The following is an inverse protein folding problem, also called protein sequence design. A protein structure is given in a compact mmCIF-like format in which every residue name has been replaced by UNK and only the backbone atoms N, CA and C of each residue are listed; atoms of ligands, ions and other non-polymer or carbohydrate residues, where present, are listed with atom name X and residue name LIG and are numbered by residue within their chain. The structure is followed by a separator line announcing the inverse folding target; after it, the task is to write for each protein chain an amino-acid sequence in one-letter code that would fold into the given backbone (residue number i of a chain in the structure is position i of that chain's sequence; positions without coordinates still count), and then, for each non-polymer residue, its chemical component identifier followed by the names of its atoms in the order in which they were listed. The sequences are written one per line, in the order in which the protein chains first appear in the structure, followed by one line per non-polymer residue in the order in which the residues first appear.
data_IF_407025273303
#
_entry.id   IF_407025273303
#
_cell.length_a   1.000
_cell.length_b   1.000
_cell.length_c   1.000
_cell.angle_alpha   90.00
_cell.angle_beta   90.00
_cell.angle_gamma   90.00
#
_symmetry.space_group_name_H-M   'P 1'
#
loop_
_entity.id
_entity.type
_entity.pdbx_description
1 polymer ?
#
# COMPACT_ATOMS: atom_id res chain seq x y z
N UNK A 1 -9.79 -6.22 14.05
CA UNK A 1 -8.15 -5.95 13.24
C UNK A 1 -7.49 -4.44 13.73
N UNK A 2 -6.19 -4.76 14.31
CA UNK A 2 -5.44 -3.72 15.00
C UNK A 2 -5.07 -3.17 13.33
N UNK A 3 -5.21 -1.45 13.63
CA UNK A 3 -4.50 -0.88 12.21
C UNK A 3 -3.12 -0.96 12.29
N UNK A 4 -2.21 -1.48 11.96
CA UNK A 4 -0.32 -1.47 11.33
C UNK A 4 -0.25 0.08 11.42
N UNK A 5 0.59 0.90 12.14
CA UNK A 5 0.99 2.33 11.85
C UNK A 5 2.18 2.48 10.94
N UNK A 6 2.57 2.82 9.89
CA UNK A 6 3.59 3.80 9.66
C UNK A 6 4.11 4.76 10.23
N UNK A 7 4.71 5.04 11.01
CA UNK A 7 5.85 5.86 11.99
C UNK A 7 6.02 7.19 11.31
N UNK A 8 6.28 7.62 10.09
CA UNK A 8 6.60 9.07 9.63
C UNK A 8 6.08 8.74 8.21
N UNK A 9 4.58 9.04 7.47
CA UNK A 9 4.09 8.93 6.53
C UNK A 9 4.39 10.00 5.59
N UNK A 10 4.62 10.06 4.46
CA UNK A 10 5.02 10.71 3.43
C UNK A 10 4.42 10.76 1.95
N UNK A 11 3.67 9.50 2.16
CA UNK A 11 2.64 9.14 1.06
C UNK A 11 1.48 8.61 1.35
N UNK A 12 0.08 8.68 1.09
CA UNK A 12 -0.83 7.99 1.89
C UNK A 12 -1.99 8.22 0.45
N UNK A 13 -2.35 7.50 0.25
CA UNK A 13 -4.18 7.05 -0.62
C UNK A 13 -5.42 6.18 0.26
N UNK A 14 -6.27 6.35 -0.38
CA UNK A 14 -7.48 5.71 0.39
C UNK A 14 -8.36 5.35 -0.66
N UNK A 15 -8.75 4.16 -1.05
CA UNK A 15 -9.25 3.33 -2.25
C UNK A 15 -10.37 2.79 -1.20
N UNK A 16 -11.14 2.31 -2.19
CA UNK A 16 -12.48 1.51 -1.35
C UNK A 16 -12.64 -0.32 -2.39
N UNK A 17 -12.25 -1.17 -1.51
CA UNK A 17 -11.92 -2.49 -1.83
C UNK A 17 -13.23 -3.23 -1.20
N UNK A 18 -13.74 -3.65 -2.55
CA UNK A 18 -14.65 -5.12 -2.82
C UNK A 18 -13.63 -6.24 -2.11
N UNK A 19 -14.10 -6.78 -0.98
CA UNK A 19 -13.48 -8.26 -0.77
C UNK A 19 -14.35 -9.46 -1.83
N UNK A 20 -13.43 -10.46 -1.84
CA UNK A 20 -14.65 -11.64 -2.81
C UNK A 20 -15.73 -12.14 -2.05
N UNK A 21 -16.01 -11.93 -0.64
CA UNK A 21 -16.96 -12.36 0.03
C UNK A 21 -18.27 -11.04 -0.40
N UNK A 22 -17.56 -9.83 -1.24
CA UNK A 22 -18.73 -8.72 -1.72
C UNK A 22 -18.50 -7.76 -0.16
N UNK A 23 -17.91 -7.98 1.06
CA UNK A 23 -17.92 -7.14 1.92
C UNK A 23 -16.51 -5.82 1.10
N UNK A 24 -17.55 -4.56 1.71
CA UNK A 24 -16.18 -3.22 1.33
C UNK A 24 -15.28 -2.96 2.12
N UNK A 25 -14.30 -2.32 2.37
CA UNK A 25 -13.59 -2.13 3.25
C UNK A 25 -12.87 -1.16 2.80
N UNK A 26 -12.38 0.17 3.64
CA UNK A 26 -11.59 0.94 3.45
C UNK A 26 -10.41 0.76 3.33
N UNK A 27 -9.47 1.04 2.33
CA UNK A 27 -8.00 0.36 2.53
C UNK A 27 -7.37 1.90 2.26
N UNK A 28 -6.86 1.96 3.15
CA UNK A 28 -5.43 3.01 3.29
C UNK A 28 -4.07 2.74 3.25
N UNK A 29 -3.44 2.65 2.19
CA UNK A 29 -2.09 3.04 1.65
C UNK A 29 -1.06 3.64 2.02
N UNK A 30 -0.15 3.60 2.76
CA UNK A 30 0.87 4.05 3.01
C UNK A 30 1.84 3.82 3.01
N UNK A 31 3.02 4.99 2.68
CA UNK A 31 4.33 4.58 2.38
C UNK A 31 5.07 5.69 2.96
N UNK A 32 6.11 5.26 4.32
CA UNK A 32 6.88 5.97 5.35
C UNK A 32 8.16 6.52 4.84
N UNK A 33 8.52 7.80 5.74
CA UNK A 33 9.94 8.11 5.22
C UNK A 33 11.10 6.88 5.29
N UNK A 34 11.65 7.08 4.27
CA UNK A 34 12.87 5.90 4.46
C UNK A 34 13.97 6.73 5.44
N UNK A 35 14.36 6.13 6.44
CA UNK A 35 15.20 6.42 7.56
C UNK A 35 16.10 5.54 7.78
N UNK A 36 17.81 5.43 7.75
CA UNK A 36 18.76 4.92 7.83
C UNK A 36 18.82 3.98 8.88
N UNK A 37 18.93 3.01 8.45
CA UNK A 37 18.99 1.25 9.42
C UNK A 37 20.64 0.82 9.25
N UNK A 38 21.22 1.01 10.61
CA UNK A 38 22.87 0.51 10.18
C UNK A 38 23.48 0.71 9.24
N UNK A 39 23.40 -0.33 8.06
CA UNK A 39 24.63 0.07 6.60
C UNK A 39 23.39 0.33 5.40
N UNK A 40 22.08 -0.10 6.10
CA UNK A 40 21.00 0.28 4.39
C UNK A 40 20.27 1.32 5.27
N UNK A 41 18.91 1.44 4.18
CA UNK A 41 17.82 2.47 4.03
C UNK A 41 16.32 0.99 4.35
N UNK A 42 15.71 1.58 4.92
CA UNK A 42 14.33 1.19 5.04
C UNK A 42 12.82 1.71 5.17
N UNK A 43 12.04 1.83 4.44
CA UNK A 43 10.74 1.98 4.07
C UNK A 43 9.80 1.13 4.88
N UNK A 44 8.65 2.02 5.52
CA UNK A 44 7.37 1.38 5.99
C UNK A 44 6.40 1.38 5.34
N UNK A 45 6.05 0.15 4.75
CA UNK A 45 4.76 0.31 3.55
C UNK A 45 3.41 -0.51 4.59
N UNK A 46 2.39 0.09 4.56
CA UNK A 46 1.14 -0.22 5.29
C UNK A 46 0.18 -0.08 4.39
N UNK A 47 -0.81 -1.24 4.02
CA UNK A 47 -2.12 -1.40 3.41
C UNK A 47 -3.57 -2.19 4.32
N UNK A 48 -3.34 -1.04 5.58
CA UNK A 48 -4.19 -1.48 6.26
C UNK A 48 -6.04 -1.47 5.40
N UNK A 49 -6.67 -2.19 5.99
CA UNK A 49 -7.82 -2.62 5.65
C UNK A 49 -7.96 -4.04 4.27
N UNK A 50 -6.91 -4.35 3.68
CA UNK A 50 -6.54 -5.40 3.22
C UNK A 50 -5.38 -6.49 3.67
N UNK A 51 -3.90 -6.01 4.43
CA UNK A 51 -3.39 -6.46 5.13
C UNK A 51 -2.42 -5.92 6.45
N UNK A 52 -2.74 -6.83 7.36
CA UNK A 52 -3.06 -6.33 9.35
C UNK A 52 -1.19 -5.80 9.32
N UNK A 53 0.16 -5.98 8.36
CA UNK A 53 1.28 -5.33 9.12
C UNK A 53 1.89 -4.56 8.32
N UNK A 54 2.60 -3.77 9.04
CA UNK A 54 3.64 -2.81 8.15
C UNK A 54 4.54 -3.73 7.85
N UNK A 55 5.13 -3.38 6.78
CA UNK A 55 6.64 -3.91 5.94
C UNK A 55 7.52 -2.83 5.68
N UNK A 56 8.73 -3.86 6.48
CA UNK A 56 9.57 -2.36 5.77
C UNK A 56 10.28 -3.25 5.01
N UNK A 57 10.62 -2.15 3.77
CA UNK A 57 11.17 -2.68 2.31
C UNK A 57 12.61 -1.93 2.47
N UNK A 58 13.20 -2.83 2.15
CA UNK A 58 15.06 -2.02 2.74
C UNK A 58 15.99 -1.92 1.06
N UNK A 59 16.58 -0.80 1.07
CA UNK A 59 17.56 -0.49 0.15
C UNK A 59 18.21 -0.16 0.27
N UNK A 60 19.14 0.28 -0.79
CA UNK A 60 20.72 0.90 -0.50
C UNK A 60 20.95 2.11 -0.36
N UNK A 61 19.87 3.26 -1.06
CA UNK A 61 19.65 4.56 -0.19
C UNK A 61 17.85 4.79 0.04
N UNK A 62 17.67 6.01 0.58
CA UNK A 62 16.71 6.08 0.53
C UNK A 62 15.71 6.38 -0.87
N UNK A 63 16.27 6.94 -2.00
CA UNK A 63 15.63 6.72 -3.08
C UNK A 63 15.45 5.36 -3.78
N UNK A 64 16.11 4.24 -3.69
CA UNK A 64 15.80 2.94 -4.01
C UNK A 64 14.68 2.28 -2.77
N UNK A 65 14.74 2.88 -1.56
CA UNK A 65 13.58 2.62 -0.87
C UNK A 65 12.51 2.93 -1.16
N UNK A 66 12.42 3.90 -1.37
CA UNK A 66 11.30 4.73 -1.77
C UNK A 66 10.47 3.87 -3.11
N UNK A 67 11.28 3.46 -4.06
CA UNK A 67 10.75 3.15 -5.65
C UNK A 67 10.64 1.48 -5.35
N UNK A 68 10.77 0.82 -4.27
CA UNK A 68 10.98 -0.45 -3.98
C UNK A 68 9.47 -0.52 -3.26
N UNK A 69 9.40 0.48 -2.29
CA UNK A 69 8.20 0.79 -1.69
C UNK A 69 6.69 1.04 -2.25
N UNK A 70 7.02 2.13 -3.32
CA UNK A 70 5.94 1.48 -4.52
C UNK A 70 5.63 0.33 -5.23
N UNK A 71 6.66 -0.23 -5.69
CA UNK A 71 7.12 -1.60 -6.01
C UNK A 71 6.03 -2.41 -5.21
N UNK A 72 6.42 -2.48 -4.03
CA UNK A 72 5.54 -2.95 -3.02
C UNK A 72 4.29 -3.46 -3.16
N UNK A 73 3.51 -1.85 -2.87
CA UNK A 73 2.21 -1.44 -3.15
C UNK A 73 1.36 -2.33 -4.17
N UNK A 74 1.92 -1.58 -5.30
CA UNK A 74 1.78 -2.39 -6.49
C UNK A 74 1.50 -3.88 -6.59
N UNK A 75 2.60 -4.92 -6.14
CA UNK A 75 2.21 -6.34 -6.41
C UNK A 75 1.34 -6.32 -5.85
N UNK A 76 0.87 -5.71 -4.09
CA UNK A 76 0.02 -6.53 -3.02
C UNK A 76 -1.37 -6.17 -3.51
N UNK A 77 -1.32 -5.21 -4.81
CA UNK A 77 -2.70 -4.52 -4.84
C UNK A 77 -3.12 -5.49 -6.00
N UNK A 78 -2.17 -5.94 -6.97
CA UNK A 78 -2.18 -6.71 -8.26
C UNK A 78 -2.57 -8.44 -7.64
N UNK A 79 -1.72 -8.60 -7.26
CA UNK A 79 -2.52 -10.11 -5.90
C UNK A 79 -4.11 -9.74 -5.62
N UNK A 80 -3.99 -9.06 -4.51
CA UNK A 80 -5.29 -8.47 -4.10
C UNK A 80 -6.33 -9.25 -5.40
N UNK A 81 -6.39 -8.27 -6.58
CA UNK A 81 -7.14 -8.23 -7.47
C UNK A 81 -7.05 -9.82 -8.19
N UNK A 82 -6.31 -10.43 -8.60
CA UNK A 82 -5.73 -11.77 -9.01
C UNK A 82 -6.83 -12.74 -8.26
N UNK A 83 -6.74 -12.15 -7.28
CA UNK A 83 -7.33 -13.44 -6.25
C UNK A 83 -9.07 -13.12 -6.27
N UNK A 84 -9.80 -11.90 -7.17
CA UNK A 84 -11.26 -11.79 -7.19
C UNK A 84 -11.20 -10.40 -6.23
N UNK A 85 -10.65 -9.93 -5.93
CA UNK A 85 -10.94 -8.52 -5.26
C UNK A 85 -11.08 -7.25 -6.26
N UNK A 86 -11.95 -6.37 -6.00
CA UNK A 86 -11.93 -5.00 -6.77
C UNK A 86 -11.80 -3.97 -6.00
N UNK A 87 -11.06 -2.82 -6.67
CA UNK A 87 -10.75 -1.67 -5.93
C UNK A 87 -11.50 -0.59 -6.85
N UNK A 88 -12.46 0.15 -6.09
CA UNK A 88 -13.23 1.38 -6.12
C UNK A 88 -12.19 2.99 -6.01
N UNK A 89 -12.73 4.02 -6.09
CA UNK A 89 -12.50 5.40 -5.84
C UNK A 89 -12.93 5.77 -5.13
N UNK A 90 -12.73 6.29 -4.00
CA UNK A 90 -13.96 6.33 -2.34
C UNK A 90 -15.13 7.60 -3.15
N UNK A 91 -14.65 8.13 -3.59
CA UNK A 91 -15.71 9.47 -4.59
C UNK A 91 -16.80 8.70 -4.90
N UNK A 92 -16.49 7.34 -5.22
CA UNK A 92 -17.61 6.85 -6.78
C UNK A 92 -17.66 6.80 -8.06
N UNK A 93 -16.03 7.64 -8.28
CA UNK A 93 -16.29 7.60 -9.99
C UNK A 93 -16.10 6.09 -10.30
N UNK A 94 -16.36 5.13 -9.66
CA UNK A 94 -16.49 3.73 -10.38
C UNK A 94 -15.28 2.33 -10.15
N UNK A 95 -15.22 1.56 -10.55
CA UNK A 95 -13.74 0.83 -10.44
C UNK A 95 -12.26 1.26 -10.83
N UNK A 96 -11.73 1.16 -10.48
CA UNK A 96 -10.29 1.78 -10.55
C UNK A 96 -9.23 0.31 -10.54
N UNK A 97 -8.39 0.44 -11.10
CA UNK A 97 -7.15 -0.20 -11.78
C UNK A 97 -5.77 -0.26 -10.95
N UNK A 98 -5.15 -1.25 -10.99
CA UNK A 98 -3.67 -0.33 -10.63
C UNK A 98 -3.13 0.72 -11.61
N UNK A 99 -3.32 0.47 -12.44
CA UNK A 99 -2.06 1.49 -13.40
C UNK A 99 -3.14 2.62 -13.14
N UNK A 100 -4.30 3.23 -13.13
CA UNK A 100 -4.81 4.09 -12.51
C UNK A 100 -4.04 5.22 -11.40
N UNK A 101 -3.48 4.33 -10.27
CA UNK A 101 -2.80 4.54 -8.84
C UNK A 101 -1.27 5.35 -9.24
N UNK A 102 -0.87 4.51 -10.59
CA UNK A 102 0.83 4.73 -10.56
C UNK A 102 0.91 5.56 -11.86
N UNK A 103 0.02 6.28 -12.40
CA UNK A 103 0.16 6.98 -13.55
C UNK A 103 0.08 8.09 -13.01
#
# INVERSE_FOLDING_TARGET
MENSTVKYVIGERQVLARMKNGEFRLVKLQIGLPEPVETRWESEVALNGLYPKVVKVPGVDSFQCLNLAFGVVRTALEKFLESGGQLYWKDGSGPLGVVDLFS
#
